data_IF_608257429488
#
_entry.id   IF_608257429488
#
_cell.length_a   1.000
_cell.length_b   1.000
_cell.length_c   1.000
_cell.angle_alpha   90.00
_cell.angle_beta   90.00
_cell.angle_gamma   90.00
#
_symmetry.space_group_name_H-M   'P 1'
#
loop_
_entity.id
_entity.type
_entity.pdbx_description
1 polymer ?
#
# COMPACT_ATOMS: atom_id res chain seq x y z
N UNK A 1 -12.24 11.14 26.33
CA UNK A 1 -11.17 10.89 26.69
C UNK A 1 -10.50 9.96 25.51
N UNK A 2 -9.23 9.33 25.14
CA UNK A 2 -9.37 8.20 24.59
C UNK A 2 -10.01 6.94 24.93
N UNK A 3 -9.59 6.94 26.81
CA UNK A 3 -10.35 5.35 27.05
C UNK A 3 -11.68 5.77 26.83
N UNK A 4 -12.16 6.74 27.31
CA UNK A 4 -13.50 6.92 26.88
C UNK A 4 -14.41 6.26 25.63
N UNK A 5 -13.58 6.59 24.62
CA UNK A 5 -14.07 6.19 23.19
C UNK A 5 -13.63 4.72 23.03
N UNK A 6 -12.92 4.31 23.68
CA UNK A 6 -12.20 3.24 23.14
C UNK A 6 -13.72 2.35 24.19
N UNK A 7 -13.68 2.44 25.17
CA UNK A 7 -14.91 1.70 26.09
C UNK A 7 -16.31 1.49 25.14
N UNK A 8 -16.74 2.78 24.75
CA UNK A 8 -17.73 3.07 23.55
C UNK A 8 -17.62 1.95 22.51
N UNK A 9 -16.60 1.96 21.83
CA UNK A 9 -16.32 1.62 20.44
C UNK A 9 -16.53 -0.24 21.16
N UNK A 10 -15.97 -0.75 22.34
CA UNK A 10 -15.66 -1.67 22.63
C UNK A 10 -17.43 -2.57 23.08
N UNK A 11 -18.07 -1.56 23.06
CA UNK A 11 -19.59 -2.30 23.58
C UNK A 11 -19.94 -2.08 22.19
N UNK A 12 -20.16 -1.01 21.32
CA UNK A 12 -20.89 -1.36 20.18
C UNK A 12 -20.22 -2.33 19.35
N UNK A 13 -19.23 -2.53 19.68
CA UNK A 13 -18.82 -3.88 18.52
C UNK A 13 -18.58 -5.10 18.95
N UNK A 14 -19.73 -6.00 19.17
CA UNK A 14 -19.64 -7.36 19.77
C UNK A 14 -18.90 -8.23 19.19
N UNK A 15 -18.49 -8.44 18.22
CA UNK A 15 -17.32 -9.35 17.22
C UNK A 15 -16.17 -8.68 17.18
N UNK A 16 -15.43 -8.99 17.79
CA UNK A 16 -13.82 -8.86 18.29
C UNK A 16 -13.02 -9.86 17.39
N UNK A 17 -11.50 -9.36 16.66
CA UNK A 17 -10.52 -10.19 16.26
C UNK A 17 -9.95 -10.49 17.64
N UNK A 18 -9.81 -11.75 17.49
CA UNK A 18 -8.57 -12.57 18.27
C UNK A 18 -7.31 -12.27 18.31
N UNK A 19 -7.18 -11.05 19.36
CA UNK A 19 -5.46 -10.71 19.67
C UNK A 19 -5.20 -9.21 18.62
N UNK A 20 -6.52 -8.22 18.78
CA UNK A 20 -6.44 -7.32 19.05
C UNK A 20 -7.69 -6.33 19.43
N UNK A 21 -7.22 -4.98 19.70
CA UNK A 21 -8.48 -4.37 20.99
C UNK A 21 -9.53 -3.79 20.01
N UNK A 22 -10.56 -4.06 20.18
CA UNK A 22 -11.31 -3.70 19.78
C UNK A 22 -11.41 -2.29 19.23
N UNK A 23 -11.40 -1.51 19.97
CA UNK A 23 -10.98 0.02 19.34
C UNK A 23 -9.68 0.72 18.31
N UNK A 24 -9.20 -0.80 17.66
CA UNK A 24 -8.00 -0.44 16.86
C UNK A 24 -8.29 0.29 15.71
N UNK A 25 -9.22 -0.25 14.82
CA UNK A 25 -9.65 -0.07 13.78
C UNK A 25 -10.30 1.64 13.97
N UNK A 26 -11.03 1.74 14.95
CA UNK A 26 -11.79 3.43 14.87
C UNK A 26 -10.46 4.28 15.57
N UNK A 27 -9.26 3.90 16.32
CA UNK A 27 -8.16 4.46 15.70
C UNK A 27 -7.09 5.12 14.39
N UNK A 28 -7.51 3.64 14.16
CA UNK A 28 -6.69 4.07 13.00
C UNK A 28 -7.38 4.85 12.21
N UNK A 29 -8.52 4.79 11.81
CA UNK A 29 -9.57 5.21 10.72
C UNK A 29 -9.62 6.70 11.21
N UNK A 30 -9.40 7.32 12.45
CA UNK A 30 -9.59 9.00 12.82
C UNK A 30 -8.32 9.19 12.61
N UNK A 31 -6.93 8.63 12.58
CA UNK A 31 -5.36 8.78 12.47
C UNK A 31 -5.51 9.21 11.15
N UNK A 32 -5.66 8.22 10.10
CA UNK A 32 -5.54 8.26 8.84
C UNK A 32 -6.58 9.80 8.48
N UNK A 33 -8.00 9.79 8.50
CA UNK A 33 -8.51 10.69 8.61
C UNK A 33 -7.92 12.20 8.47
N UNK A 34 -6.97 12.35 9.81
CA UNK A 34 -6.66 13.82 10.62
C UNK A 34 -5.33 13.71 9.87
N UNK A 35 -5.08 12.72 10.03
CA UNK A 35 -3.55 12.70 8.84
C UNK A 35 -3.11 12.54 7.60
N UNK A 36 -4.47 12.48 6.88
CA UNK A 36 -4.57 12.20 5.26
C UNK A 36 -3.19 11.30 4.71
N UNK A 37 -2.85 10.60 5.82
CA UNK A 37 -2.15 9.26 5.38
C UNK A 37 -2.08 8.75 3.80
N UNK A 38 -3.57 8.31 3.61
CA UNK A 38 -3.36 7.75 2.20
C UNK A 38 -3.33 8.86 0.81
N UNK A 39 -3.79 10.35 1.14
CA UNK A 39 -3.61 11.07 0.11
C UNK A 39 -2.10 11.36 0.08
N UNK A 40 -1.37 11.89 1.19
CA UNK A 40 0.07 11.46 1.08
C UNK A 40 1.04 10.18 0.09
N UNK A 41 0.72 9.29 0.13
CA UNK A 41 0.79 7.88 -0.26
C UNK A 41 0.68 8.38 -1.82
N UNK A 42 -0.76 8.63 -2.39
CA UNK A 42 -1.10 8.83 -3.42
C UNK A 42 -0.54 9.98 -4.44
N UNK A 43 0.09 11.09 -3.71
CA UNK A 43 0.99 12.18 -4.14
C UNK A 43 2.33 11.83 -4.63
N UNK A 44 2.92 10.95 -3.38
CA UNK A 44 3.76 10.50 -3.64
C UNK A 44 4.57 9.39 -4.40
N UNK A 45 3.97 8.29 -4.81
CA UNK A 45 4.32 7.55 -5.47
C UNK A 45 4.83 8.12 -6.65
N UNK A 46 3.55 8.64 -7.88
CA UNK A 46 4.11 8.91 -9.03
C UNK A 46 5.57 10.73 -9.02
N UNK A 47 5.04 11.15 -8.14
CA UNK A 47 6.86 12.04 -7.75
C UNK A 47 8.21 11.00 -7.76
N UNK A 48 7.98 9.89 -6.74
CA UNK A 48 8.57 9.17 -6.78
C UNK A 48 9.40 8.33 -7.84
N UNK A 49 8.40 8.03 -8.62
CA UNK A 49 9.18 7.20 -10.11
C UNK A 49 9.76 8.48 -10.81
N UNK A 50 9.17 9.75 -10.79
CA UNK A 50 9.79 10.72 -11.48
C UNK A 50 11.18 11.08 -11.48
N UNK A 51 11.91 10.89 -10.09
CA UNK A 51 12.91 11.24 -9.69
C UNK A 51 13.78 9.94 -9.56
N UNK A 52 13.25 9.03 -10.13
CA UNK A 52 14.66 7.85 -10.05
C UNK A 52 14.72 7.63 -11.47
N UNK A 53 15.98 7.23 -11.57
CA UNK A 53 16.94 7.38 -12.62
C UNK A 53 16.18 6.06 -13.37
N UNK A 54 16.32 5.54 -14.50
CA UNK A 54 16.00 4.24 -15.43
C UNK A 54 17.04 3.37 -14.69
N UNK A 55 16.39 1.96 -14.46
CA UNK A 55 17.14 0.73 -13.79
C UNK A 55 16.47 1.06 -12.18
N UNK A 56 16.25 2.37 -12.02
CA UNK A 56 16.30 2.64 -10.24
C UNK A 56 15.26 1.82 -9.51
N UNK A 57 14.90 1.54 -8.48
CA UNK A 57 14.62 0.77 -7.40
C UNK A 57 13.78 1.49 -6.65
N UNK A 58 12.39 1.33 -6.79
CA UNK A 58 11.16 2.07 -5.51
C UNK A 58 11.20 0.41 -4.81
N UNK A 59 11.42 1.29 -3.42
CA UNK A 59 10.97 -0.18 -2.53
C UNK A 59 10.29 0.81 -1.41
N UNK A 60 9.11 0.26 -1.14
CA UNK A 60 8.12 0.48 0.02
C UNK A 60 7.50 0.28 0.80
N UNK A 61 7.51 -0.21 1.93
CA UNK A 61 7.28 -0.71 2.85
C UNK A 61 5.48 -0.43 3.69
N UNK A 62 4.50 -1.10 3.32
CA UNK A 62 3.30 -0.85 4.19
C UNK A 62 3.13 -1.13 5.43
N UNK A 63 2.57 -1.06 6.36
CA UNK A 63 2.47 -1.70 7.45
C UNK A 63 0.77 -1.94 7.83
N UNK A 64 -0.06 -1.49 6.90
CA UNK A 64 -1.64 -1.78 7.03
C UNK A 64 -2.12 -2.24 5.38
N UNK A 65 -3.73 -2.96 5.71
CA UNK A 65 -3.76 -3.28 4.29
C UNK A 65 -4.50 -2.34 3.32
N UNK A 66 -4.31 -0.90 3.70
CA UNK A 66 -5.37 0.47 2.71
C UNK A 66 -4.37 1.00 2.46
N UNK A 67 -3.27 1.30 2.83
CA UNK A 67 -1.22 1.16 2.68
C UNK A 67 -1.01 0.30 1.76
N UNK A 68 -1.24 -0.48 1.54
CA UNK A 68 -0.67 -2.17 0.37
C UNK A 68 -1.28 -1.92 -0.33
N UNK A 69 -3.02 -1.52 -0.16
CA UNK A 69 -4.01 -1.52 -1.42
C UNK A 69 -3.09 -0.29 -2.61
N UNK A 70 -3.19 0.73 -1.88
CA UNK A 70 -3.12 1.62 -3.04
C UNK A 70 -1.59 1.69 -3.41
N UNK A 71 -0.26 1.06 -2.92
CA UNK A 71 0.96 0.92 -3.32
C UNK A 71 0.72 -0.17 -4.51
N UNK A 72 0.15 -0.96 -4.11
CA UNK A 72 -0.36 -2.25 -5.09
C UNK A 72 -0.37 -1.76 -5.96
N UNK A 73 -1.92 -1.44 -6.22
CA UNK A 73 -2.62 -0.64 -7.51
C UNK A 73 -1.66 0.64 -8.31
N UNK A 74 -1.27 0.97 -7.74
CA UNK A 74 -0.43 2.19 -8.40
C UNK A 74 0.72 1.54 -9.53
N UNK A 75 1.15 0.58 -8.62
CA UNK A 75 2.43 -0.70 -8.98
C UNK A 75 1.63 -1.22 -10.03
N UNK A 76 0.81 -1.79 -9.99
CA UNK A 76 -0.07 -2.63 -10.66
C UNK A 76 -0.08 -1.70 -12.02
N UNK A 77 -0.80 -0.35 -11.88
CA UNK A 77 -1.03 0.91 -13.19
C UNK A 77 0.30 0.62 -13.57
N UNK A 78 1.40 0.97 -13.31
CA UNK A 78 2.29 1.60 -13.66
C UNK A 78 3.16 0.64 -14.66
N UNK A 79 2.70 -0.84 -14.00
CA UNK A 79 3.65 -2.05 -14.90
C UNK A 79 2.97 -2.78 -15.92
N UNK A 80 1.33 -2.47 -15.88
CA UNK A 80 0.63 -3.00 -17.03
C UNK A 80 0.60 -2.28 -18.70
N UNK A 81 0.61 -2.91 -19.70
CA UNK A 81 0.22 -2.05 -20.84
C UNK A 81 -1.06 -1.63 -20.92
N UNK A 82 -1.49 -0.69 -21.35
CA UNK A 82 -2.67 -0.04 -21.38
C UNK A 82 -3.03 -1.14 -22.75
N UNK A 83 -4.27 -1.99 -22.45
CA UNK A 83 -4.91 -2.54 -23.63
C UNK A 83 -5.82 -1.48 -24.24
N UNK A 84 -5.76 -0.84 -25.55
CA UNK A 84 -6.58 -0.54 -26.76
C UNK A 84 -7.54 -1.00 -27.02
N UNK A 85 -8.85 -0.51 -25.64
CA UNK A 85 -9.89 -1.09 -26.60
C UNK A 85 -10.75 -0.70 -28.38
N UNK A 86 -9.76 -0.05 -28.81
CA UNK A 86 -10.26 0.26 -30.00
C UNK A 86 -10.54 -1.33 -30.99
N UNK A 87 -11.43 -1.15 -31.83
CA UNK A 87 -12.27 -1.69 -32.74
C UNK A 87 -10.46 -0.65 -33.98
N UNK A 88 -9.70 -1.30 -34.16
CA UNK A 88 -8.71 -1.00 -35.10
C UNK A 88 -7.18 -1.55 -35.55
N UNK A 89 -6.68 -1.37 -36.65
CA UNK A 89 -5.87 -2.01 -37.53
C UNK A 89 -4.43 -2.31 -35.94
N UNK A 90 -3.61 -3.37 -36.21
CA UNK A 90 -2.06 -3.40 -35.41
C UNK A 90 -1.81 -2.60 -35.12
N UNK A 91 -1.66 -1.30 -34.67
CA UNK A 91 -0.60 0.13 -34.47
C UNK A 91 0.31 -0.50 -33.63
N UNK A 92 1.66 -0.04 -33.85
CA UNK A 92 2.61 -0.49 -33.04
C UNK A 92 2.56 0.25 -31.80
N UNK A 93 2.45 -0.93 -30.97
CA UNK A 93 1.94 -0.66 -29.26
C UNK A 93 2.98 0.26 -28.49
N UNK A 94 2.80 1.77 -28.48
CA UNK A 94 4.19 2.46 -27.66
C UNK A 94 4.14 1.70 -25.99
N UNK A 95 4.78 1.03 -25.28
CA UNK A 95 5.20 0.54 -24.23
C UNK A 95 4.99 1.59 -23.55
N UNK A 96 3.53 1.66 -22.62
CA UNK A 96 3.58 3.08 -22.02
C UNK A 96 3.94 2.76 -20.47
N UNK A 97 4.53 1.51 -20.00
CA UNK A 97 5.03 0.89 -18.79
C UNK A 97 5.72 2.03 -18.08
N UNK A 98 6.31 2.64 -16.51
CA UNK A 98 7.20 2.94 -16.23
C UNK A 98 7.75 2.33 -15.54
N UNK A 99 7.02 1.23 -14.48
CA UNK A 99 7.55 0.65 -13.62
C UNK A 99 7.36 -1.41 -14.07
N UNK A 100 8.34 -1.80 -13.19
CA UNK A 100 8.29 -3.21 -13.99
C UNK A 100 8.62 -3.58 -12.27
N UNK A 101 7.05 -4.92 -11.87
CA UNK A 101 7.34 -5.32 -10.54
C UNK A 101 8.56 -6.68 -10.40
N UNK A 102 8.96 -6.27 -9.25
CA UNK A 102 10.40 -6.64 -8.86
C UNK A 102 9.83 -7.79 -7.87
N UNK A 103 9.28 -7.75 -6.48
CA UNK A 103 9.35 -8.29 -5.44
C UNK A 103 7.96 -7.98 -4.47
N UNK A 104 7.62 -8.66 -3.90
CA UNK A 104 6.43 -8.86 -2.91
C UNK A 104 7.25 -9.75 -1.77
N UNK A 105 7.87 -9.08 -0.46
CA UNK A 105 7.76 -9.68 0.39
C UNK A 105 7.67 -9.24 1.55
N UNK A 106 7.15 -10.40 2.66
CA UNK A 106 6.00 -10.34 3.82
C UNK A 106 7.27 -10.34 5.03
N UNK A 107 7.53 -9.97 5.85
CA UNK A 107 8.19 -10.14 7.35
C UNK A 107 8.20 -11.43 7.68
N UNK A 108 9.44 -12.25 8.26
CA UNK A 108 9.85 -13.43 8.24
C UNK A 108 9.01 -14.03 9.52
N UNK A 109 8.80 -15.09 10.25
CA UNK A 109 8.07 -15.25 11.32
C UNK A 109 9.35 -15.05 12.57
N UNK A 110 10.58 -14.98 12.24
CA UNK A 110 11.65 -14.57 13.18
C UNK A 110 11.91 -13.34 13.13
N UNK A 111 11.57 -12.55 11.82
CA UNK A 111 11.66 -11.26 12.39
C UNK A 111 10.44 -10.38 13.46
N UNK A 112 9.18 -10.97 13.17
CA UNK A 112 7.52 -10.88 13.57
C UNK A 112 7.85 -11.31 15.03
N UNK A 113 9.27 -12.40 15.50
CA UNK A 113 8.95 -12.41 16.93
C UNK A 113 9.63 -11.49 17.78
N UNK A 114 10.72 -10.94 17.13
CA UNK A 114 11.89 -10.19 16.94
C UNK A 114 10.80 -8.94 17.50
N UNK A 115 9.92 -8.34 16.67
CA UNK A 115 9.54 -6.80 16.14
C UNK A 115 8.04 -7.42 15.84
N UNK A 116 7.18 -7.44 17.13
CA UNK A 116 5.55 -7.68 16.62
C UNK A 116 4.73 -6.75 15.53
N UNK A 117 5.78 -5.76 15.55
CA UNK A 117 4.87 -4.72 14.86
C UNK A 117 5.12 -5.22 13.33
N UNK A 118 5.97 -5.86 12.85
CA UNK A 118 6.50 -6.30 11.59
C UNK A 118 5.34 -6.74 10.71
N UNK A 119 4.63 -7.83 12.12
CA UNK A 119 3.45 -9.03 11.34
C UNK A 119 2.29 -8.59 10.90
N UNK A 120 2.12 -7.29 10.16
CA UNK A 120 1.75 -6.66 9.24
C UNK A 120 2.16 -6.18 7.97
N UNK A 121 3.15 -5.85 8.31
CA UNK A 121 4.48 -5.18 7.13
C UNK A 121 4.82 -6.18 5.90
N UNK A 122 4.71 -5.21 4.39
CA UNK A 122 4.45 -6.03 3.34
C UNK A 122 5.43 -5.04 2.28
N UNK A 123 6.94 -5.11 2.50
CA UNK A 123 7.73 -4.58 1.55
C UNK A 123 7.37 -4.99 -0.41
N UNK A 124 6.77 -3.84 -0.86
CA UNK A 124 7.01 -3.60 -2.36
C UNK A 124 8.04 -3.32 -3.60
N UNK A 125 8.92 -3.90 -4.49
CA UNK A 125 9.86 -3.44 -4.91
C UNK A 125 9.34 -3.26 -6.27
N UNK A 126 9.47 -2.44 -6.86
CA UNK A 126 9.08 -1.91 -8.88
C UNK A 126 10.41 -1.32 -9.10
N UNK A 127 10.97 -1.68 -9.99
CA UNK A 127 12.11 -1.16 -10.88
C UNK A 127 11.73 0.04 -12.22
N UNK A 128 11.68 0.93 -12.39
CA UNK A 128 11.89 2.09 -13.14
C UNK A 128 12.54 1.42 -15.10
N UNK A 129 11.65 1.51 -15.39
CA UNK A 129 11.68 0.94 -17.05
C UNK A 129 12.41 1.66 -17.92
N UNK A 130 13.11 2.07 -18.94
CA UNK A 130 14.03 3.30 -19.19
C UNK A 130 12.83 4.40 -20.00
#
# INVERSE_FOLDING_TARGET
TTAQLAEIVKVAHPKWEKNKHAATRTFQAIRIAINKELEDIEVFLPQAVEVLKPHGRLAVISFHSLEDRLIKQFIQKESTLEEDSGWGMPQQRKDTRRLRKVSRIKASDEEVKANPRSRSAWLRVAERLA
#
